data_IF_140513875060
#
_entry.id   IF_140513875060
#
_cell.length_a   1.000
_cell.length_b   1.000
_cell.length_c   1.000
_cell.angle_alpha   90.00
_cell.angle_beta   90.00
_cell.angle_gamma   90.00
#
_symmetry.space_group_name_H-M   'P 1'
#
loop_
_entity.id
_entity.type
_entity.pdbx_description
1 polymer ?
#
# COMPACT_ATOMS: atom_id res chain seq x y z
N UNK A 1 -8.66 -1.21 -19.88
CA UNK A 1 -7.52 -1.21 -19.03
C UNK A 1 -6.73 -2.24 -20.51
N UNK A 2 -5.86 -2.11 -21.05
CA UNK A 2 -5.34 -3.35 -22.16
C UNK A 2 -4.64 -4.30 -21.32
N UNK A 3 -4.82 -5.39 -21.41
CA UNK A 3 -3.97 -6.46 -21.17
C UNK A 3 -2.40 -6.52 -20.52
N UNK A 4 -1.77 -5.96 -21.84
CA UNK A 4 -0.21 -5.79 -21.13
C UNK A 4 0.09 -4.77 -19.96
N UNK A 5 -1.22 -3.75 -20.02
CA UNK A 5 -0.76 -3.15 -18.83
C UNK A 5 -1.04 -3.66 -17.27
N UNK A 6 -2.11 -4.82 -17.51
CA UNK A 6 -2.28 -5.67 -15.97
C UNK A 6 -1.43 -6.50 -15.81
N UNK A 7 -0.60 -7.33 -17.20
CA UNK A 7 0.31 -7.91 -16.74
C UNK A 7 1.24 -7.90 -16.54
N UNK A 8 1.88 -6.74 -16.77
CA UNK A 8 3.50 -5.66 -16.25
C UNK A 8 4.06 -6.38 -14.82
N UNK A 9 3.37 -6.68 -14.01
CA UNK A 9 4.25 -7.44 -13.07
C UNK A 9 4.64 -8.53 -13.05
N UNK A 10 3.60 -9.50 -14.01
CA UNK A 10 3.84 -10.86 -14.26
C UNK A 10 4.80 -10.98 -14.93
N UNK A 11 5.02 -9.78 -16.33
CA UNK A 11 5.82 -9.97 -17.24
C UNK A 11 7.14 -9.62 -16.75
N UNK A 12 7.49 -8.96 -16.24
CA UNK A 12 8.83 -8.53 -15.41
C UNK A 12 9.25 -9.97 -14.51
N UNK A 13 8.00 -10.51 -13.62
CA UNK A 13 8.88 -11.33 -12.68
C UNK A 13 9.08 -12.76 -13.76
N UNK A 14 8.58 -12.98 -14.79
CA UNK A 14 8.65 -13.86 -15.69
C UNK A 14 9.89 -13.41 -16.96
N UNK A 15 11.05 -12.19 -16.78
CA UNK A 15 11.70 -11.83 -17.72
C UNK A 15 11.72 -11.29 -18.63
N UNK A 16 10.50 -11.39 -19.00
CA UNK A 16 9.54 -11.01 -20.38
C UNK A 16 9.94 -9.19 -20.97
N UNK A 17 9.78 -8.62 -19.73
CA UNK A 17 10.11 -7.16 -20.24
C UNK A 17 11.27 -7.04 -18.81
N UNK A 18 11.80 -5.46 -18.98
CA UNK A 18 12.89 -4.95 -18.06
C UNK A 18 12.05 -3.92 -17.20
N UNK A 19 12.91 -4.06 -15.92
CA UNK A 19 12.76 -2.93 -15.18
C UNK A 19 11.91 -1.55 -15.75
N UNK A 20 12.49 -0.59 -16.77
CA UNK A 20 11.95 0.40 -17.29
C UNK A 20 10.43 0.45 -17.94
N UNK A 21 10.69 -0.65 -18.91
CA UNK A 21 9.29 -1.12 -19.63
C UNK A 21 8.34 -1.54 -18.57
N UNK A 22 8.30 -1.68 -17.24
CA UNK A 22 7.37 -2.19 -16.15
C UNK A 22 7.00 -0.80 -15.14
N UNK A 23 8.25 -0.09 -15.12
CA UNK A 23 7.73 1.48 -14.53
C UNK A 23 6.84 2.17 -15.16
N UNK A 24 7.13 2.34 -16.91
CA UNK A 24 6.34 2.98 -17.59
C UNK A 24 4.92 2.08 -18.25
N UNK A 25 4.77 1.15 -18.14
CA UNK A 25 3.54 0.03 -18.08
C UNK A 25 3.05 0.90 -16.61
N UNK A 26 3.71 0.75 -15.40
CA UNK A 26 2.50 0.78 -14.42
C UNK A 26 2.35 2.68 -14.47
N UNK A 27 3.03 3.21 -14.67
CA UNK A 27 2.64 4.92 -14.54
C UNK A 27 1.40 4.90 -15.90
N UNK A 28 1.23 4.22 -16.94
CA UNK A 28 0.22 4.40 -17.54
C UNK A 28 -1.57 3.92 -17.17
N UNK A 29 -1.10 3.12 -16.44
CA UNK A 29 -2.56 2.75 -15.22
C UNK A 29 -3.31 3.66 -14.52
N UNK A 30 -2.38 4.52 -14.54
CA UNK A 30 -3.02 5.71 -14.42
C UNK A 30 -3.93 6.61 -14.87
N UNK A 31 -4.03 6.38 -15.84
CA UNK A 31 -4.90 7.12 -17.27
C UNK A 31 -6.53 6.25 -16.87
N UNK A 32 -6.33 4.97 -16.66
CA UNK A 32 -7.14 3.96 -16.57
C UNK A 32 -8.26 3.70 -15.31
N UNK A 33 -7.60 4.76 -14.02
CA UNK A 33 -8.11 4.69 -12.58
C UNK A 33 -9.20 5.70 -12.45
N UNK A 34 -10.23 4.97 -11.74
CA UNK A 34 -11.25 5.90 -11.13
C UNK A 34 -11.19 6.63 -10.80
N UNK A 35 -11.58 8.03 -10.78
CA UNK A 35 -10.92 9.19 -10.24
C UNK A 35 -12.33 9.79 -9.55
N UNK A 36 -11.83 10.18 -7.86
CA UNK A 36 -12.91 10.41 -6.98
C UNK A 36 -13.73 11.78 -7.83
N UNK A 37 -14.68 11.75 -7.31
CA UNK A 37 -15.90 12.93 -7.67
C UNK A 37 -16.21 13.81 -6.42
N UNK A 38 -16.48 13.14 -5.56
CA UNK A 38 -16.14 13.87 -4.02
C UNK A 38 -15.71 12.99 -2.81
N UNK A 39 -15.65 13.88 -1.72
CA UNK A 39 -14.89 13.00 -0.61
C UNK A 39 -16.22 12.06 -0.28
N UNK A 40 -15.50 10.89 0.61
CA UNK A 40 -16.21 9.82 1.32
C UNK A 40 -17.35 10.57 1.94
N UNK A 41 -18.59 9.98 2.16
CA UNK A 41 -19.68 10.20 2.92
C UNK A 41 -19.29 9.60 4.24
N UNK A 42 -20.22 10.04 5.98
CA UNK A 42 -20.34 9.42 6.91
C UNK A 42 -19.88 8.00 7.22
N UNK A 43 -20.81 7.56 6.56
CA UNK A 43 -20.79 5.59 6.22
C UNK A 43 -19.47 5.35 5.17
N UNK A 44 -18.68 6.01 4.64
CA UNK A 44 -17.48 5.62 4.10
C UNK A 44 -17.56 5.32 2.51
N UNK A 45 -18.87 5.24 1.80
CA UNK A 45 -19.20 5.53 0.35
C UNK A 45 -18.40 6.43 0.01
N UNK A 46 -18.07 6.01 -0.95
CA UNK A 46 -17.21 7.20 -2.17
C UNK A 46 -17.80 6.90 -3.87
N UNK A 47 -18.03 8.34 -3.90
CA UNK A 47 -18.63 8.68 -5.53
C UNK A 47 -17.35 8.55 -6.19
N UNK A 48 -17.69 7.74 -7.36
CA UNK A 48 -16.34 8.09 -8.31
C UNK A 48 -16.38 7.94 -10.06
N UNK A 49 -16.19 8.88 -10.54
CA UNK A 49 -16.11 8.86 -11.90
C UNK A 49 -15.33 8.29 -12.65
N UNK A 50 -15.86 7.64 -14.28
CA UNK A 50 -15.26 6.83 -15.31
C UNK A 50 -14.39 7.70 -15.63
N UNK A 51 -13.11 6.83 -15.78
CA UNK A 51 -11.94 7.88 -16.69
C UNK A 51 -12.21 8.66 -17.87
N UNK A 52 -13.02 7.94 -18.54
CA UNK A 52 -13.65 8.81 -19.44
C UNK A 52 -14.37 9.94 -19.68
N UNK A 53 -14.91 10.01 -18.45
CA UNK A 53 -15.67 11.45 -18.00
C UNK A 53 -14.74 12.16 -16.76
N UNK A 54 -13.69 11.72 -16.73
CA UNK A 54 -12.54 12.21 -15.70
C UNK A 54 -11.68 13.02 -16.80
N UNK A 55 -11.82 13.13 -18.41
CA UNK A 55 -10.72 13.52 -19.71
C UNK A 55 -9.10 12.20 -19.03
N UNK A 56 -9.72 11.12 -18.87
CA UNK A 56 -8.57 10.65 -18.34
C UNK A 56 -8.10 9.78 -19.66
N UNK A 57 -9.49 9.40 -20.49
CA UNK A 57 -9.59 8.63 -21.71
C UNK A 57 -10.24 8.88 -22.52
N UNK A 58 -10.14 8.34 -23.44
CA UNK A 58 -11.09 8.30 -24.92
C UNK A 58 -12.23 6.65 -24.44
N UNK A 59 -13.43 6.63 -24.96
CA UNK A 59 -14.49 6.01 -24.51
C UNK A 59 -15.39 5.90 -25.95
N UNK A 60 -15.62 4.89 -26.73
CA UNK A 60 -16.74 4.73 -27.77
C UNK A 60 -18.39 4.60 -27.01
N UNK A 61 -18.44 4.12 -25.90
CA UNK A 61 -19.72 4.06 -25.10
C UNK A 61 -19.97 5.74 -24.40
N UNK A 62 -18.85 6.50 -24.73
CA UNK A 62 -19.43 8.37 -24.26
C UNK A 62 -19.17 9.29 -25.36
N UNK A 63 -19.91 9.14 -26.07
CA UNK A 63 -19.32 9.68 -27.29
C UNK A 63 -18.59 10.95 -27.19
N UNK A 64 -19.26 11.72 -26.40
CA UNK A 64 -18.81 13.26 -26.28
C UNK A 64 -16.76 13.28 -25.69
N UNK A 65 -16.63 12.50 -25.25
CA UNK A 65 -15.51 11.77 -25.11
C UNK A 65 -14.33 11.39 -25.80
N UNK A 66 -14.84 11.11 -27.27
CA UNK A 66 -14.22 10.74 -28.30
C UNK A 66 -13.68 12.04 -29.09
N UNK A 67 -12.24 12.13 -29.95
CA UNK A 67 -11.79 12.76 -30.45
C UNK A 67 -10.97 14.44 -29.52
N UNK A 68 -11.78 14.12 -27.84
CA UNK A 68 -11.15 14.99 -26.89
C UNK A 68 -9.54 14.95 -26.75
N UNK A 69 -8.79 15.58 -26.48
CA UNK A 69 -7.39 14.79 -25.91
C UNK A 69 -6.46 14.15 -27.00
N UNK A 70 -6.03 14.36 -28.33
CA UNK A 70 -5.64 13.22 -28.89
C UNK A 70 -4.40 12.50 -28.27
N UNK A 71 -3.97 12.64 -26.89
CA UNK A 71 -2.88 11.53 -26.35
C UNK A 71 -3.55 11.14 -25.57
N UNK A 72 -4.75 11.27 -25.23
CA UNK A 72 -5.84 10.50 -24.42
C UNK A 72 -5.42 8.81 -24.54
N UNK A 73 -5.58 7.94 -24.08
CA UNK A 73 -5.98 6.08 -24.54
C UNK A 73 -7.56 5.84 -25.08
N UNK A 74 -7.52 5.05 -25.83
CA UNK A 74 -8.53 4.54 -26.23
C UNK A 74 -8.79 3.94 -25.41
N UNK A 75 -10.23 3.57 -24.54
CA UNK A 75 -10.47 2.64 -24.05
C UNK A 75 -11.62 1.57 -25.21
N UNK A 76 -11.55 0.39 -25.57
CA UNK A 76 -12.20 -0.37 -25.91
C UNK A 76 -13.05 -1.28 -24.73
N UNK A 77 -13.90 -0.97 -24.86
CA UNK A 77 -14.69 -1.81 -24.33
C UNK A 77 -15.96 -3.21 -24.52
N UNK A 78 -14.99 -4.37 -24.07
CA UNK A 78 -15.38 -5.58 -25.04
C UNK A 78 -17.15 -5.74 -24.66
N UNK A 79 -17.61 -5.73 -25.39
CA UNK A 79 -19.44 -6.57 -26.05
C UNK A 79 -19.82 -6.84 -24.80
N UNK A 80 -20.36 -6.89 -23.81
CA UNK A 80 -21.16 -8.07 -23.10
C UNK A 80 -22.70 -8.58 -23.34
N UNK A 81 -22.88 -9.43 -23.28
CA UNK A 81 -23.94 -10.28 -23.44
C UNK A 81 -25.32 -9.83 -22.20
N UNK A 82 -24.59 -9.22 -21.18
CA UNK A 82 -25.83 -8.48 -19.73
C UNK A 82 -25.67 -7.09 -20.29
N UNK A 83 -24.97 -6.49 -21.15
CA UNK A 83 -24.99 -5.30 -21.41
C UNK A 83 -24.04 -4.15 -21.06
N UNK A 84 -23.87 -3.21 -20.87
CA UNK A 84 -22.80 -2.24 -20.26
C UNK A 84 -23.04 -2.02 -19.13
N UNK A 85 -22.00 -2.36 -17.94
CA UNK A 85 -22.19 -1.81 -16.53
C UNK A 85 -22.77 -0.13 -16.06
N UNK A 86 -23.23 -0.18 -15.14
CA UNK A 86 -23.14 1.03 -14.32
C UNK A 86 -22.15 1.93 -14.74
N UNK A 87 -20.94 2.06 -14.72
CA UNK A 87 -19.65 2.81 -14.89
C UNK A 87 -19.69 3.73 -16.28
N UNK A 88 -20.47 2.73 -17.44
CA UNK A 88 -20.20 2.94 -18.71
C UNK A 88 -21.62 4.07 -18.83
N UNK A 89 -22.78 3.62 -18.33
CA UNK A 89 -23.92 4.82 -18.76
C UNK A 89 -23.95 5.38 -18.22
N UNK A 90 -23.21 5.20 -16.74
CA UNK A 90 -24.00 6.79 -15.55
C UNK A 90 -22.59 7.69 -15.89
N UNK A 91 -22.45 8.89 -15.92
CA UNK A 91 -21.14 9.41 -15.10
C UNK A 91 -20.44 9.35 -13.93
N UNK A 92 -21.01 8.18 -12.86
CA UNK A 92 -20.44 8.70 -11.78
C UNK A 92 -21.40 7.21 -10.99
N UNK A 93 -20.40 6.56 -10.18
CA UNK A 93 -20.71 5.60 -9.56
C UNK A 93 -20.66 5.60 -7.72
N UNK A 94 -21.27 4.72 -7.32
CA UNK A 94 -20.78 5.16 -5.83
C UNK A 94 -20.77 3.82 -5.54
N UNK A 95 -19.65 3.53 -4.98
CA UNK A 95 -18.78 2.20 -4.60
C UNK A 95 -18.59 2.41 -2.74
N UNK A 96 -19.22 1.29 -2.15
CA UNK A 96 -19.35 1.20 -0.76
C UNK A 96 -17.85 1.09 0.13
N UNK A 97 -17.62 1.20 1.01
CA UNK A 97 -16.78 1.23 1.47
C UNK A 97 -15.72 -0.46 1.78
N UNK A 98 -16.58 -1.32 1.50
CA UNK A 98 -16.24 -2.66 1.72
C UNK A 98 -15.61 -3.15 0.72
N UNK A 99 -15.87 -2.30 -0.60
CA UNK A 99 -15.62 -2.83 -2.16
C UNK A 99 -14.49 -2.69 -2.38
N UNK A 100 -13.98 -3.96 -2.16
CA UNK A 100 -12.13 -4.36 -2.51
C UNK A 100 -11.38 -3.44 -1.52
N UNK A 101 -11.73 -3.49 0.34
CA UNK A 101 -10.85 -2.82 1.08
C UNK A 101 -10.05 -3.51 1.17
N UNK A 102 -9.71 -4.98 1.40
CA UNK A 102 -8.86 -5.84 1.19
C UNK A 102 -8.01 -5.47 0.51
N UNK A 103 -8.01 -4.81 -0.94
CA UNK A 103 -7.09 -4.16 -1.92
C UNK A 103 -6.43 -2.79 -1.80
N UNK A 104 -7.21 -2.18 -0.95
CA UNK A 104 -6.85 -0.53 -0.66
C UNK A 104 -5.62 -0.43 0.08
N UNK A 105 -5.28 0.72 -0.55
CA UNK A 105 -3.43 1.07 -0.73
C UNK A 105 -3.78 2.60 -0.62
N UNK A 106 -3.04 3.56 -0.26
CA UNK A 106 -2.86 4.67 0.01
C UNK A 106 -1.96 5.35 -1.37
N UNK A 107 -1.40 4.94 -1.61
CA UNK A 107 -0.16 4.71 -3.16
C UNK A 107 -1.01 3.58 -4.13
N UNK A 108 -1.16 4.38 -5.33
CA UNK A 108 -1.04 2.90 -6.01
C UNK A 108 0.02 2.22 -6.43
N UNK A 109 0.24 0.69 -6.42
CA UNK A 109 1.03 -0.19 -5.88
C UNK A 109 1.44 0.23 -7.48
N UNK A 110 3.16 -0.36 -7.75
CA UNK A 110 4.09 -0.27 -8.24
C UNK A 110 4.58 1.53 -8.93
N UNK A 111 3.70 2.76 -8.32
CA UNK A 111 4.00 3.79 -8.80
C UNK A 111 5.42 4.00 -8.05
N UNK A 112 6.09 5.25 -8.46
CA UNK A 112 7.32 5.69 -8.33
C UNK A 112 7.18 6.17 -6.19
N UNK A 113 6.10 6.90 -6.45
CA UNK A 113 5.49 7.06 -5.31
C UNK A 113 5.81 5.85 -3.96
N UNK A 114 4.74 4.90 -4.49
CA UNK A 114 4.86 3.71 -3.50
C UNK A 114 5.97 3.28 -3.51
N UNK A 115 6.91 2.73 -4.41
CA UNK A 115 8.20 2.22 -4.34
C UNK A 115 9.45 3.08 -3.41
N UNK A 116 9.31 4.24 -3.42
CA UNK A 116 10.15 5.28 -2.43
C UNK A 116 9.66 4.99 -1.04
N UNK A 117 8.48 4.45 -0.77
CA UNK A 117 8.31 4.82 0.52
C UNK A 117 7.82 3.04 0.68
N UNK A 118 7.57 1.95 -0.02
CA UNK A 118 7.92 0.76 0.40
C UNK A 118 9.10 0.09 0.39
N UNK A 119 10.26 0.69 -0.23
CA UNK A 119 11.67 0.08 -0.57
C UNK A 119 12.29 0.89 0.77
N UNK A 120 12.31 2.30 1.27
CA UNK A 120 12.78 3.05 2.38
C UNK A 120 11.95 1.87 3.64
N UNK A 121 10.76 1.45 3.48
CA UNK A 121 9.82 1.17 4.82
C UNK A 121 10.95 -0.33 5.26
N UNK A 122 10.83 -1.04 3.99
CA UNK A 122 11.23 -2.76 3.69
C UNK A 122 12.81 -2.48 4.30
N UNK A 123 13.63 -1.62 3.67
CA UNK A 123 14.51 -1.87 4.26
C UNK A 123 15.34 -1.54 5.57
N UNK A 124 14.26 -0.42 6.30
CA UNK A 124 14.34 -0.21 7.85
C UNK A 124 13.62 -1.72 8.59
N UNK A 125 12.87 -2.36 8.22
CA UNK A 125 12.69 -3.48 9.01
C UNK A 125 13.53 -4.73 8.32
N UNK A 126 13.81 -4.72 7.20
CA UNK A 126 15.42 -5.85 6.83
C UNK A 126 16.54 -5.64 7.88
N UNK A 127 16.66 -4.04 8.01
CA UNK A 127 17.84 -3.47 9.11
C UNK A 127 18.04 -3.71 10.76
N UNK A 128 16.97 -3.83 11.04
CA UNK A 128 16.60 -4.26 12.62
C UNK A 128 16.71 -5.34 12.56
N UNK A 129 15.93 -6.70 12.04
CA UNK A 129 15.97 -8.13 11.83
C UNK A 129 17.58 -8.33 11.93
N UNK A 130 18.03 -7.64 10.71
CA UNK A 130 19.91 -7.72 11.03
C UNK A 130 20.09 -7.66 12.18
N UNK A 131 19.95 -6.39 12.63
CA UNK A 131 20.60 -6.05 14.25
C UNK A 131 19.99 -6.85 15.68
N UNK A 132 18.40 -7.53 15.35
CA UNK A 132 18.56 -8.43 16.25
C UNK A 132 19.20 -9.82 15.89
N UNK A 133 19.39 -10.23 14.70
CA UNK A 133 20.03 -11.27 14.08
C UNK A 133 22.09 -11.56 14.39
N UNK A 134 22.43 -10.63 14.84
CA UNK A 134 23.73 -10.25 15.19
C UNK A 134 24.22 -11.72 15.87
N UNK A 135 25.36 -12.42 15.22
CA UNK A 135 25.70 -13.41 15.97
C UNK A 135 26.43 -12.99 17.33
N UNK A 136 26.87 -11.86 17.36
CA UNK A 136 27.52 -11.36 18.52
C UNK A 136 27.07 -10.59 19.43
N UNK A 137 25.64 -10.83 19.33
CA UNK A 137 24.63 -10.35 20.68
C UNK A 137 23.58 -11.34 20.81
N UNK A 138 22.25 -10.73 20.11
CA UNK A 138 21.13 -11.66 20.58
C UNK A 138 20.89 -13.03 19.70
N UNK A 139 21.64 -13.14 18.84
CA UNK A 139 21.83 -14.20 17.68
C UNK A 139 20.36 -14.80 17.78
N UNK A 140 19.13 -13.67 17.33
CA UNK A 140 17.61 -14.25 17.47
C UNK A 140 17.21 -15.97 16.52
N UNK A 141 18.22 -15.87 15.53
CA UNK A 141 17.86 -17.27 14.91
C UNK A 141 18.15 -18.28 14.82
N UNK A 142 19.26 -18.54 15.89
CA UNK A 142 19.95 -19.35 16.29
C UNK A 142 18.78 -19.85 18.03
N UNK A 143 18.41 -21.24 17.57
CA UNK A 143 17.65 -21.76 18.44
C UNK A 143 18.74 -22.34 20.18
N UNK A 144 19.26 -22.27 19.84
CA UNK A 144 20.59 -22.97 20.59
C UNK A 144 20.62 -21.44 22.10
N UNK A 145 19.97 -20.80 21.82
CA UNK A 145 20.34 -19.78 22.52
C UNK A 145 18.71 -19.34 23.60
N UNK A 146 18.15 -20.23 23.06
CA UNK A 146 16.94 -20.49 23.76
C UNK A 146 16.52 -22.54 23.99
N UNK A 147 17.33 -22.45 24.95
CA UNK A 147 17.25 -24.24 24.81
C UNK A 147 16.25 -24.62 26.02
N UNK A 148 14.69 -24.14 25.41
CA UNK A 148 13.80 -24.75 26.42
C UNK A 148 12.76 -24.73 24.83
N UNK A 149 12.06 -26.33 25.19
CA UNK A 149 10.96 -26.59 24.66
C UNK A 149 9.64 -26.17 25.08
N UNK A 150 9.02 -25.86 24.42
CA UNK A 150 7.39 -25.21 24.41
C UNK A 150 7.56 -23.70 23.98
N UNK A 151 6.46 -23.76 23.01
CA UNK A 151 5.72 -21.97 22.26
C UNK A 151 6.19 -21.03 23.49
N UNK A 152 5.38 -21.20 24.42
CA UNK A 152 5.31 -19.87 25.32
C UNK A 152 6.80 -19.81 26.12
N UNK A 153 7.31 -20.74 26.86
CA UNK A 153 8.63 -20.68 26.85
C UNK A 153 10.24 -20.09 25.58
N UNK A 154 9.86 -19.96 24.46
CA UNK A 154 10.39 -19.95 23.01
C UNK A 154 10.13 -18.25 23.30
N UNK A 155 8.55 -18.32 23.39
CA UNK A 155 8.04 -16.87 23.15
C UNK A 155 8.55 -15.20 24.31
N UNK A 156 8.90 -16.01 25.25
CA UNK A 156 9.01 -15.11 26.84
C UNK A 156 10.23 -14.82 26.28
N UNK A 157 11.88 -15.52 26.44
CA UNK A 157 13.08 -15.63 26.09
C UNK A 157 13.24 -14.90 24.53
N UNK A 158 12.43 -15.03 23.23
CA UNK A 158 12.71 -13.86 22.34
C UNK A 158 11.83 -12.90 22.39
N UNK A 159 10.93 -12.24 23.47
CA UNK A 159 10.94 -10.82 24.42
C UNK A 159 11.71 -10.60 25.14
N UNK A 160 12.31 -11.28 25.50
CA UNK A 160 13.90 -11.07 26.23
C UNK A 160 14.91 -10.53 25.12
N UNK A 161 15.19 -11.13 24.46
CA UNK A 161 16.41 -10.72 23.44
C UNK A 161 15.96 -9.52 22.59
N UNK A 162 14.37 -9.57 21.88
CA UNK A 162 14.22 -7.97 21.33
C UNK A 162 14.17 -7.02 22.29
N UNK A 163 13.80 -7.01 23.54
CA UNK A 163 14.03 -6.20 24.43
C UNK A 163 15.62 -5.36 24.63
N UNK A 164 16.40 -6.57 25.07
CA UNK A 164 17.91 -6.21 24.52
C UNK A 164 18.50 -5.48 23.60
N UNK A 165 17.98 -5.65 22.59
CA UNK A 165 18.33 -5.55 20.81
C UNK A 165 17.35 -3.82 21.34
N UNK A 166 16.41 -3.79 21.40
CA UNK A 166 15.83 -2.39 21.39
C UNK A 166 16.58 -1.54 22.26
N UNK A 167 16.96 -2.23 23.55
CA UNK A 167 18.43 -1.04 24.21
C UNK A 167 19.50 -1.11 23.75
N UNK A 168 19.89 -1.94 22.95
CA UNK A 168 20.72 -1.62 22.45
C UNK A 168 21.35 -0.82 21.15
N UNK A 169 19.58 -0.92 20.57
CA UNK A 169 19.70 0.16 19.71
C UNK A 169 19.30 1.62 20.28
N UNK A 170 18.82 1.81 21.43
CA UNK A 170 18.53 3.51 22.06
C UNK A 170 19.83 3.67 22.30
N UNK A 171 20.69 2.70 22.88
CA UNK A 171 22.28 3.76 23.04
C UNK A 171 23.02 3.76 21.94
N UNK A 172 23.23 2.91 20.50
CA UNK A 172 23.91 3.53 19.54
C UNK A 172 23.10 4.68 19.04
N UNK A 173 21.71 4.63 19.15
CA UNK A 173 21.52 6.41 18.46
C UNK A 173 21.51 7.15 19.26
N UNK A 174 21.51 7.11 20.74
CA UNK A 174 21.77 8.31 21.50
C UNK A 174 23.45 8.75 21.49
N UNK A 175 24.37 7.53 21.31
CA UNK A 175 26.01 7.74 21.25
C UNK A 175 25.95 8.88 19.67
N UNK A 176 25.31 8.32 18.49
CA UNK A 176 25.08 8.81 17.46
C UNK A 176 25.08 10.49 17.25
N UNK A 177 24.03 10.72 18.31
CA UNK A 177 23.33 11.85 18.55
C UNK A 177 24.81 12.63 19.36
N UNK A 178 25.06 12.41 20.39
CA UNK A 178 26.47 12.71 20.89
C UNK A 178 27.67 12.97 20.17
N UNK A 179 27.30 12.34 19.61
CA UNK A 179 29.12 12.22 18.35
C UNK A 179 28.72 13.73 17.27
N UNK A 180 27.28 14.39 17.02
CA UNK A 180 27.47 14.94 15.86
C UNK A 180 27.25 16.43 16.60
N UNK A 181 27.05 16.78 18.07
CA UNK A 181 27.22 17.94 19.04
C UNK A 181 26.00 18.88 18.34
N UNK A 182 24.73 18.28 17.13
CA UNK A 182 23.83 18.73 17.38
C UNK A 182 22.85 17.88 18.14
N UNK A 183 21.95 18.12 19.22
CA UNK A 183 20.99 17.64 19.71
C UNK A 183 19.82 17.61 18.89
N UNK A 184 19.11 16.14 18.47
CA UNK A 184 19.05 16.42 17.18
C UNK A 184 17.21 16.86 17.99
N UNK A 185 17.04 17.56 16.25
CA UNK A 185 15.71 18.07 16.72
C UNK A 185 14.72 17.19 17.04
N UNK A 186 14.32 17.16 18.29
CA UNK A 186 13.29 16.44 18.55
C UNK A 186 11.70 16.85 17.45
N UNK A 187 11.74 15.63 16.54
CA UNK A 187 10.46 16.44 15.59
C UNK A 187 9.46 16.63 16.61
N UNK A 188 8.57 17.76 16.26
CA UNK A 188 7.74 18.26 17.43
C UNK A 188 6.89 17.10 17.19
N UNK A 189 6.71 15.92 18.37
CA UNK A 189 5.15 15.33 18.51
C UNK A 189 4.17 15.89 18.13
N UNK A 190 3.54 16.28 16.79
CA UNK A 190 2.43 16.43 16.18
C UNK A 190 2.00 14.84 16.65
N UNK A 191 1.13 14.59 17.65
CA UNK A 191 0.81 13.64 17.55
C UNK A 191 -0.35 14.50 16.68
N UNK A 192 -1.05 13.80 15.29
CA UNK A 192 -1.66 13.68 15.08
C UNK A 192 -2.46 12.92 15.89
N UNK A 193 -3.99 13.31 15.98
CA UNK A 193 -4.67 12.82 16.55
C UNK A 193 -5.34 11.70 16.21
N UNK A 194 -4.64 10.64 16.38
CA UNK A 194 -4.76 9.04 15.51
C UNK A 194 -6.11 8.54 16.69
N UNK A 195 -7.56 8.37 16.07
CA UNK A 195 -8.26 7.60 16.46
C UNK A 195 -8.18 6.57 17.25
N UNK A 196 -8.37 6.28 18.63
CA UNK A 196 -7.91 5.17 19.22
C UNK A 196 -8.43 3.78 18.52
N UNK A 197 -7.57 3.16 18.96
CA UNK A 197 -7.36 1.88 18.24
C UNK A 197 -8.78 1.04 18.27
N UNK A 198 -9.71 1.46 19.27
CA UNK A 198 -11.07 0.88 19.17
C UNK A 198 -12.51 1.59 18.35
N UNK A 199 -11.85 2.23 17.82
CA UNK A 199 -12.61 2.56 16.54
C UNK A 199 -12.89 1.77 15.54
N UNK A 200 -11.80 1.11 14.85
CA UNK A 200 -11.63 -0.22 14.11
C UNK A 200 -11.88 -0.96 14.58
N UNK A 201 -13.10 -1.30 15.07
CA UNK A 201 -14.07 -2.66 15.07
C UNK A 201 -15.57 -2.79 14.19
N UNK A 202 -15.69 -3.49 13.45
CA UNK A 202 -16.94 -3.86 12.41
C UNK A 202 -17.63 -3.92 13.75
N UNK A 203 -18.93 -3.09 14.33
CA UNK A 203 -19.88 -3.37 14.57
C UNK A 203 -20.40 -4.39 13.89
N UNK A 204 -20.63 -5.48 14.33
CA UNK A 204 -21.76 -6.57 13.26
C UNK A 204 -21.55 -8.27 13.66
N UNK A 205 -20.52 -8.73 14.61
CA UNK A 205 -20.25 -10.11 14.94
C UNK A 205 -20.90 -10.10 16.61
N UNK A 206 -21.37 -9.27 17.59
CA UNK A 206 -21.60 -9.95 18.58
C UNK A 206 -23.53 -9.66 18.37
N UNK A 207 -24.51 -10.06 18.53
CA UNK A 207 -25.64 -10.64 18.56
C UNK A 207 -25.67 -10.88 20.20
N UNK A 208 -26.35 -9.98 21.02
CA UNK A 208 -26.72 -9.87 22.33
C UNK A 208 -27.00 -10.43 22.47
N UNK A 209 -27.02 -11.03 23.89
CA UNK A 209 -28.18 -12.51 24.23
C UNK A 209 -29.97 -12.47 24.13
#
# INVERSE_FOLDING_TARGET
MPQTLKDATKDLIAEKIDKQTWIDRIRARAAYLFMPKQRPDAEGHRRVMCPAEANRTQCPLKKHTLGRGIHLPLVDPTPSPAGSPLCCVQKTVTVPPEAGANLWQPLQYGSEAWQRVYFRLRNSVEGINGYAKDPLYERLEDAGTRRIRGIAAQTLLLAFQLAHANRRKLRAWADSIALLDDRPRRRPTRRRKTKPLGTWTPKGYVNEP
#
